data_IF_558275709067
#
_entry.id   IF_558275709067
#
_cell.length_a   1.000
_cell.length_b   1.000
_cell.length_c   1.000
_cell.angle_alpha   90.00
_cell.angle_beta   90.00
_cell.angle_gamma   90.00
#
_symmetry.space_group_name_H-M   'P 1'
#
loop_
_entity.id
_entity.type
_entity.pdbx_description
1 polymer ?
#
# COMPACT_ATOMS: atom_id res chain seq x y z
N UNK A 1 34.15 26.84 -6.82
CA UNK A 1 32.97 26.54 -8.17
C UNK A 1 33.19 27.02 -9.39
N UNK A 2 33.19 28.44 -10.24
CA UNK A 2 33.77 28.40 -11.25
C UNK A 2 35.04 28.17 -11.20
N UNK A 3 36.03 27.80 -10.59
CA UNK A 3 37.03 27.59 -10.63
C UNK A 3 37.26 26.31 -11.04
N UNK A 4 36.33 25.27 -10.60
CA UNK A 4 36.45 24.01 -9.80
C UNK A 4 35.66 23.39 -11.12
N UNK A 5 34.37 23.69 -11.78
CA UNK A 5 33.89 23.31 -13.11
C UNK A 5 35.00 23.30 -14.27
N UNK A 6 35.93 25.12 -13.95
CA UNK A 6 36.32 25.81 -14.73
C UNK A 6 37.79 24.58 -15.52
N UNK A 7 38.29 23.82 -14.66
CA UNK A 7 39.18 22.66 -15.03
C UNK A 7 38.43 21.35 -15.47
N UNK A 8 37.23 21.16 -15.76
CA UNK A 8 36.83 20.16 -16.22
C UNK A 8 36.31 20.28 -17.68
N UNK A 9 37.67 19.43 -18.84
CA UNK A 9 36.66 19.97 -19.90
C UNK A 9 35.49 19.81 -20.44
N UNK A 10 34.98 19.23 -20.41
CA UNK A 10 33.48 19.03 -20.59
C UNK A 10 32.44 19.49 -19.62
N UNK A 11 32.83 20.07 -18.71
CA UNK A 11 31.60 20.81 -17.78
C UNK A 11 31.49 19.98 -16.56
N UNK A 12 31.62 18.54 -16.67
CA UNK A 12 31.63 17.71 -15.85
C UNK A 12 32.23 17.44 -14.60
N UNK A 13 31.75 17.17 -12.97
CA UNK A 13 32.79 16.82 -12.11
C UNK A 13 32.18 15.34 -12.26
N UNK A 14 33.52 14.37 -11.71
CA UNK A 14 32.77 13.45 -11.39
C UNK A 14 33.36 12.99 -9.28
N UNK A 15 32.72 12.95 -8.77
CA UNK A 15 32.57 12.97 -6.98
C UNK A 15 32.05 11.10 -7.08
N UNK A 16 32.97 10.44 -5.94
CA UNK A 16 32.82 9.05 -6.04
C UNK A 16 31.92 8.13 -6.82
N UNK A 17 32.46 8.53 -7.96
CA UNK A 17 31.50 7.74 -9.09
C UNK A 17 30.88 8.20 -9.86
N UNK A 18 30.23 9.21 -9.29
CA UNK A 18 28.84 10.06 -9.91
C UNK A 18 29.27 11.29 -10.85
N UNK A 19 28.70 11.64 -12.02
CA UNK A 19 28.97 12.59 -12.62
C UNK A 19 28.29 13.75 -12.44
N UNK A 20 28.40 15.14 -12.00
CA UNK A 20 27.70 15.78 -11.87
C UNK A 20 28.13 17.13 -12.69
N UNK A 21 26.53 17.81 -13.50
CA UNK A 21 26.86 18.82 -14.37
C UNK A 21 26.81 19.73 -14.01
N UNK A 22 27.95 21.05 -14.60
CA UNK A 22 27.77 22.33 -14.43
C UNK A 22 26.57 23.01 -13.66
N UNK A 23 25.51 22.75 -14.88
CA UNK A 23 24.10 23.70 -15.07
C UNK A 23 23.83 23.10 -13.78
N UNK A 24 22.95 21.87 -13.22
CA UNK A 24 22.51 21.00 -12.17
C UNK A 24 22.96 22.00 -10.88
N UNK A 25 24.77 22.04 -10.62
CA UNK A 25 24.73 22.49 -9.56
C UNK A 25 24.30 23.81 -9.12
N UNK A 26 24.79 24.58 -10.63
CA UNK A 26 24.18 26.06 -10.14
C UNK A 26 23.40 26.30 -9.68
N UNK A 27 22.17 25.70 -10.62
CA UNK A 27 20.34 25.47 -10.48
C UNK A 27 20.39 25.44 -9.07
N UNK A 28 20.68 24.39 -8.62
CA UNK A 28 20.44 24.23 -7.09
C UNK A 28 21.28 24.96 -6.12
N UNK A 29 21.79 25.43 -6.77
CA UNK A 29 22.62 26.95 -5.60
C UNK A 29 21.83 27.98 -5.84
N UNK A 30 21.46 28.54 -7.12
CA UNK A 30 20.80 29.74 -7.01
C UNK A 30 19.42 29.49 -6.44
N UNK A 31 19.05 28.23 -6.20
CA UNK A 31 17.39 28.48 -4.89
C UNK A 31 17.50 29.28 -4.06
N UNK A 32 16.25 29.87 -4.03
CA UNK A 32 16.26 30.58 -2.52
C UNK A 32 16.12 30.06 -1.31
N UNK A 33 16.08 28.58 -1.17
CA UNK A 33 16.21 27.85 -0.17
C UNK A 33 17.07 26.41 0.06
N UNK A 34 18.47 27.16 -0.67
CA UNK A 34 19.42 26.45 -0.54
C UNK A 34 20.23 26.20 0.51
N UNK A 35 20.00 26.80 1.43
CA UNK A 35 20.80 26.12 2.71
C UNK A 35 20.02 25.34 3.48
N UNK A 36 18.62 25.79 3.46
CA UNK A 36 17.60 24.69 3.95
C UNK A 36 17.78 23.40 3.37
N UNK A 37 17.70 23.13 1.78
CA UNK A 37 18.22 21.76 1.12
C UNK A 37 19.36 20.93 1.18
N UNK A 38 20.32 22.11 1.72
CA UNK A 38 21.59 21.41 1.72
C UNK A 38 21.88 20.82 3.53
N UNK A 39 21.22 21.54 4.52
CA UNK A 39 20.90 21.09 5.55
C UNK A 39 20.06 19.68 5.35
N UNK A 40 18.69 19.59 4.90
CA UNK A 40 18.33 18.04 4.87
C UNK A 40 19.22 16.96 3.48
N UNK A 41 20.07 17.67 2.99
CA UNK A 41 20.83 16.77 2.08
C UNK A 41 21.74 16.13 2.89
N UNK A 42 22.32 17.48 4.34
CA UNK A 42 23.34 16.55 5.39
C UNK A 42 22.90 15.60 6.07
N UNK A 43 21.56 15.97 6.57
CA UNK A 43 21.00 15.37 7.21
C UNK A 43 20.85 13.87 6.75
N UNK A 44 20.11 13.54 5.72
CA UNK A 44 20.03 12.37 4.95
C UNK A 44 21.66 11.52 4.65
N UNK A 45 22.21 12.54 4.30
CA UNK A 45 23.80 11.89 4.21
C UNK A 45 24.27 10.98 4.93
N UNK A 46 23.97 11.53 6.31
CA UNK A 46 24.27 10.86 7.63
C UNK A 46 23.74 9.66 8.13
N UNK A 47 22.59 9.66 7.83
CA UNK A 47 21.92 8.56 7.97
C UNK A 47 21.78 7.51 6.62
N UNK A 48 22.56 6.34 7.18
CA UNK A 48 22.82 5.28 6.13
C UNK A 48 21.68 4.56 5.75
N UNK A 49 20.74 4.49 6.89
CA UNK A 49 18.81 3.44 6.29
C UNK A 49 18.51 4.52 5.42
N UNK A 50 18.38 5.52 5.00
CA UNK A 50 17.51 6.37 4.22
C UNK A 50 18.29 6.49 2.96
N UNK A 51 19.40 6.57 3.27
CA UNK A 51 20.00 6.50 1.95
C UNK A 51 20.51 5.04 1.30
N UNK A 52 19.62 3.49 1.87
CA UNK A 52 19.87 2.77 1.57
C UNK A 52 18.62 2.77 0.80
N UNK A 53 17.44 3.02 1.29
CA UNK A 53 16.21 3.14 1.12
C UNK A 53 16.32 3.58 -0.62
N UNK A 54 16.60 5.00 -0.62
CA UNK A 54 16.77 6.17 -1.96
C UNK A 54 17.67 5.57 -2.93
N UNK A 55 18.77 5.08 -2.86
CA UNK A 55 19.72 4.31 -3.79
C UNK A 55 19.22 3.23 -4.18
N UNK A 56 19.57 2.24 -3.41
CA UNK A 56 19.37 0.24 -3.41
C UNK A 56 18.03 -0.12 -3.41
N UNK A 57 16.89 0.85 -3.00
CA UNK A 57 15.73 0.07 -2.90
C UNK A 57 15.30 -0.54 -1.83
N UNK A 58 16.17 -0.64 -1.10
CA UNK A 58 16.58 -2.11 0.23
C UNK A 58 15.71 -1.32 1.39
N UNK A 59 14.91 -1.96 2.31
CA UNK A 59 14.35 -1.70 3.37
C UNK A 59 14.49 -2.58 4.68
N UNK A 60 15.13 -2.21 5.41
CA UNK A 60 15.15 -2.82 6.66
C UNK A 60 13.98 -1.78 7.92
N UNK A 61 12.45 -2.40 7.90
CA UNK A 61 11.58 -1.71 8.56
C UNK A 61 12.18 -1.13 9.94
N UNK A 62 12.63 -1.50 10.69
CA UNK A 62 12.68 -1.21 12.11
C UNK A 62 13.80 -0.23 12.15
N UNK A 63 14.67 -0.34 11.25
CA UNK A 63 16.06 0.57 10.84
C UNK A 63 15.73 1.86 10.16
N UNK A 64 14.90 1.55 9.21
CA UNK A 64 14.20 3.09 8.52
C UNK A 64 12.67 3.46 9.54
N UNK A 65 12.09 2.83 10.19
CA UNK A 65 11.28 3.64 11.04
C UNK A 65 12.42 4.73 12.44
N UNK A 66 13.26 4.10 12.86
CA UNK A 66 14.08 5.01 13.72
C UNK A 66 14.72 6.08 13.33
N UNK A 67 15.01 6.06 11.88
CA UNK A 67 15.63 6.74 10.75
C UNK A 67 14.75 7.82 10.45
N UNK A 68 13.55 8.08 10.50
CA UNK A 68 12.84 9.29 9.83
C UNK A 68 12.04 9.81 11.13
N UNK A 69 12.12 8.87 12.38
CA UNK A 69 11.41 9.67 13.89
C UNK A 69 12.03 11.21 14.00
N UNK A 70 13.52 11.23 13.29
CA UNK A 70 13.94 12.81 13.41
C UNK A 70 13.58 13.45 12.41
N UNK A 71 12.89 13.07 11.18
CA UNK A 71 12.43 14.07 10.89
C UNK A 71 10.73 14.08 10.52
N UNK A 72 9.70 13.98 11.73
CA UNK A 72 8.65 14.51 11.77
C UNK A 72 8.58 15.58 11.99
N UNK A 73 7.05 15.77 11.57
CA UNK A 73 6.34 17.40 11.69
C UNK A 73 7.87 18.33 11.35
N UNK A 74 8.74 18.06 9.93
CA UNK A 74 9.33 18.81 9.59
C UNK A 74 8.36 19.08 8.26
N UNK A 75 7.64 20.12 7.92
CA UNK A 75 6.53 20.32 6.46
C UNK A 75 7.10 20.74 5.49
N UNK A 76 8.52 21.25 5.46
CA UNK A 76 9.71 21.93 4.47
C UNK A 76 10.49 20.47 4.48
N UNK A 77 10.87 19.49 5.36
CA UNK A 77 11.60 18.42 4.63
C UNK A 77 10.44 17.35 4.09
N UNK A 78 9.52 16.96 4.39
CA UNK A 78 8.41 16.61 3.75
C UNK A 78 8.42 17.28 1.78
N UNK A 79 7.93 18.33 1.57
CA UNK A 79 8.00 18.99 0.63
C UNK A 79 9.53 18.90 0.19
N UNK A 80 10.96 18.75 0.40
CA UNK A 80 12.26 18.53 -0.23
C UNK A 80 11.90 16.82 -0.58
N UNK A 81 11.64 16.01 0.58
CA UNK A 81 11.79 14.58 0.27
C UNK A 81 11.12 14.14 -0.50
N UNK A 82 10.10 14.92 -0.76
CA UNK A 82 8.88 13.21 -1.28
C UNK A 82 9.05 13.25 -2.67
N UNK A 83 9.38 13.99 -3.73
CA UNK A 83 10.20 13.99 -4.76
C UNK A 83 11.32 12.80 -5.04
N UNK A 84 11.81 12.62 -4.13
CA UNK A 84 12.75 11.65 -4.26
C UNK A 84 12.44 10.18 -3.34
N UNK A 85 11.87 10.11 -2.59
CA UNK A 85 11.02 9.06 -1.69
C UNK A 85 9.63 8.44 -2.48
N UNK A 86 9.25 9.34 -3.95
CA UNK A 86 8.36 8.41 -4.30
C UNK A 86 8.59 7.35 -5.34
N UNK A 87 9.82 7.01 -6.08
CA UNK A 87 10.26 5.86 -6.63
C UNK A 87 10.39 4.93 -5.76
N UNK A 88 11.61 4.92 -5.00
CA UNK A 88 11.93 4.22 -3.85
C UNK A 88 10.36 3.23 -3.21
N UNK A 89 9.98 4.09 -2.43
CA UNK A 89 8.55 4.20 -2.09
C UNK A 89 7.34 3.42 -2.82
N UNK A 90 7.28 2.97 -3.83
CA UNK A 90 6.54 2.32 -5.15
C UNK A 90 7.44 1.23 -5.17
N UNK A 91 8.68 1.50 -5.62
CA UNK A 91 9.57 0.03 -5.66
C UNK A 91 8.93 -1.06 -4.65
N UNK A 92 9.69 -0.42 -3.08
CA UNK A 92 9.70 -1.42 -2.37
C UNK A 92 8.16 -1.83 -2.38
N UNK A 93 7.21 -1.10 -2.36
CA UNK A 93 5.62 -1.50 -2.31
C UNK A 93 5.95 -2.62 -3.79
N UNK A 94 5.86 -2.45 -4.07
CA UNK A 94 6.47 -3.99 -5.36
C UNK A 94 6.55 -5.12 -5.10
N UNK A 95 7.92 -4.95 -4.88
CA UNK A 95 9.16 -5.96 -4.13
C UNK A 95 7.90 -6.81 -3.15
N UNK A 96 7.71 -6.48 -2.09
CA UNK A 96 6.43 -6.95 -1.15
C UNK A 96 5.58 -7.51 -1.92
N UNK A 97 4.32 -7.01 -2.72
CA UNK A 97 3.58 -7.45 -3.11
C UNK A 97 3.84 -8.40 -4.30
N UNK A 98 4.68 -8.49 -4.77
CA UNK A 98 5.40 -9.37 -5.73
C UNK A 98 5.75 -11.00 -5.10
N UNK A 99 6.44 -10.64 -4.02
CA UNK A 99 6.65 -11.45 -2.77
C UNK A 99 5.53 -12.06 -2.06
N UNK A 100 4.49 -11.49 -2.17
CA UNK A 100 2.78 -11.64 -1.59
C UNK A 100 3.19 -11.37 -0.22
N UNK A 101 4.21 -10.54 -0.06
CA UNK A 101 3.76 -10.03 1.83
C UNK A 101 2.91 -8.90 1.88
N UNK A 102 1.83 -9.04 2.29
CA UNK A 102 1.02 -7.73 2.68
C UNK A 102 0.98 -7.11 3.83
N UNK A 103 1.50 -7.99 4.88
CA UNK A 103 1.90 -7.47 6.14
C UNK A 103 2.67 -6.95 6.31
N UNK A 104 4.06 -6.69 5.29
CA UNK A 104 5.09 -5.94 5.58
C UNK A 104 5.10 -4.64 4.70
N UNK A 105 4.11 -4.76 3.37
CA UNK A 105 3.46 -3.83 2.51
C UNK A 105 2.53 -2.86 3.59
N UNK A 106 1.80 -3.20 4.50
CA UNK A 106 0.87 -2.50 5.40
C UNK A 106 1.92 -1.36 6.42
N UNK A 107 2.65 -2.35 6.91
CA UNK A 107 3.83 -1.83 7.44
C UNK A 107 4.58 -0.73 6.75
N UNK A 108 5.45 -0.73 5.60
CA UNK A 108 5.41 0.20 5.01
C UNK A 108 4.86 0.83 4.37
N UNK A 109 3.98 1.19 4.21
CA UNK A 109 2.32 2.44 4.07
C UNK A 109 2.42 3.40 5.18
N UNK A 110 3.06 2.92 6.54
CA UNK A 110 3.11 3.89 7.40
C UNK A 110 3.80 5.20 7.02
N UNK A 111 4.96 5.21 6.24
CA UNK A 111 5.62 5.88 5.99
C UNK A 111 5.34 6.75 4.90
N UNK A 112 3.35 6.74 4.48
CA UNK A 112 3.00 7.74 3.40
C UNK A 112 2.63 8.80 3.62
N UNK A 113 3.15 9.19 4.55
CA UNK A 113 2.64 10.73 5.14
C UNK A 113 4.40 11.43 4.63
N UNK A 114 4.94 10.56 4.01
CA UNK A 114 6.19 11.31 3.22
C UNK A 114 6.01 11.95 1.97
N UNK A 115 5.21 11.43 1.26
CA UNK A 115 4.41 11.72 0.06
C UNK A 115 3.64 13.00 0.21
N UNK A 116 3.81 13.86 -0.56
CA UNK A 116 2.84 14.86 -1.17
C UNK A 116 2.30 14.43 -2.11
N UNK A 117 1.02 15.56 -2.19
CA UNK A 117 -0.71 15.32 -3.55
C UNK A 117 -0.01 14.88 -4.69
N UNK A 118 1.49 15.48 -5.37
CA UNK A 118 1.84 15.45 -6.76
C UNK A 118 2.61 14.11 -6.55
N UNK A 119 3.42 13.62 -6.16
CA UNK A 119 3.71 11.93 -5.93
C UNK A 119 3.28 10.90 -5.43
N UNK A 120 2.12 11.23 -4.65
CA UNK A 120 1.40 9.97 -4.30
C UNK A 120 1.14 9.33 -5.17
N UNK A 121 0.74 10.29 -6.93
CA UNK A 121 0.11 8.79 -7.97
C UNK A 121 1.38 8.53 -8.54
N UNK A 122 2.57 7.97 -8.17
CA UNK A 122 3.81 7.84 -8.65
C UNK A 122 4.03 6.20 -7.26
N UNK A 123 3.68 6.87 -6.08
CA UNK A 123 4.02 6.13 -5.01
C UNK A 123 3.20 5.23 -4.64
N UNK A 124 2.00 5.21 -4.97
CA UNK A 124 0.63 4.22 -5.15
C UNK A 124 0.17 3.16 -6.15
N UNK A 125 1.29 3.62 -7.41
CA UNK A 125 1.40 3.27 -8.51
C UNK A 125 0.77 1.38 -8.39
N UNK A 126 1.86 1.14 -7.70
CA UNK A 126 1.90 -0.38 -7.44
C UNK A 126 0.60 -1.16 -6.77
N UNK A 127 0.41 -0.47 -5.75
CA UNK A 127 -0.71 -0.78 -4.51
C UNK A 127 -2.21 -0.76 -5.41
N UNK A 128 -2.77 0.80 -6.33
CA UNK A 128 -3.68 0.79 -7.26
C UNK A 128 -3.83 -0.77 -8.57
N UNK A 129 -2.65 -1.07 -9.08
CA UNK A 129 -2.33 -1.67 -9.88
C UNK A 129 -3.02 -3.21 -9.21
N UNK A 130 -2.42 -3.12 -7.92
CA UNK A 130 -2.45 -4.79 -7.14
C UNK A 130 -4.06 -5.06 -6.80
N UNK A 131 -4.76 -3.87 -6.49
CA UNK A 131 -5.91 -3.30 -5.98
C UNK A 131 -6.93 -4.15 -6.58
N UNK A 132 -6.80 -3.37 -8.17
CA UNK A 132 -7.60 -3.52 -9.00
C UNK A 132 -7.74 -5.08 -9.97
N UNK A 133 -5.90 -5.37 -10.02
CA UNK A 133 -5.81 -7.31 -10.42
C UNK A 133 -6.54 -7.63 -9.59
N UNK A 134 -6.38 -7.55 -8.08
CA UNK A 134 -6.81 -8.42 -6.94
C UNK A 134 -8.58 -8.55 -7.27
N UNK A 135 -9.44 -7.39 -7.76
CA UNK A 135 -10.83 -7.34 -7.77
C UNK A 135 -10.82 -8.02 -9.19
N UNK A 136 -10.26 -8.16 -10.12
CA UNK A 136 -10.60 -8.95 -11.33
C UNK A 136 -10.42 -10.17 -10.99
N UNK A 137 -9.68 -10.64 -9.73
CA UNK A 137 -9.36 -11.66 -9.85
C UNK A 137 -10.22 -13.12 -9.00
N UNK A 138 -10.96 -11.75 -7.86
CA UNK A 138 -11.87 -12.65 -6.62
C UNK A 138 -12.82 -12.72 -7.96
N UNK A 139 -13.80 -12.01 -8.83
CA UNK A 139 -14.75 -12.15 -9.78
C UNK A 139 -14.43 -13.12 -10.88
N UNK A 140 -13.49 -13.72 -10.71
CA UNK A 140 -13.63 -15.03 -12.12
C UNK A 140 -13.23 -16.04 -10.98
N UNK A 141 -13.60 -16.39 -9.54
CA UNK A 141 -13.46 -17.38 -8.36
C UNK A 141 -14.93 -18.19 -7.91
N UNK A 142 -14.81 -19.06 -8.65
CA UNK A 142 -16.07 -19.80 -7.97
C UNK A 142 -15.87 -21.34 -7.30
N UNK A 143 -16.46 -21.87 -6.53
CA UNK A 143 -17.00 -23.23 -6.15
C UNK A 143 -15.89 -24.33 -7.09
N UNK A 144 -16.14 -24.19 -8.03
CA UNK A 144 -15.47 -25.48 -9.17
C UNK A 144 -13.80 -25.02 -9.59
N UNK A 145 -13.50 -24.00 -9.82
CA UNK A 145 -12.42 -23.24 -9.93
C UNK A 145 -11.31 -22.90 -9.26
N UNK A 146 -11.89 -22.88 -7.30
CA UNK A 146 -11.30 -22.54 -6.60
C UNK A 146 -9.84 -23.20 -6.42
N UNK A 147 -9.96 -24.31 -6.71
CA UNK A 147 -8.48 -25.43 -6.09
C UNK A 147 -7.28 -24.70 -7.21
N UNK A 148 -7.78 -24.45 -8.11
CA UNK A 148 -6.61 -23.82 -9.61
C UNK A 148 -6.56 -22.50 -9.45
N UNK A 149 -7.40 -21.59 -8.45
CA UNK A 149 -6.87 -20.03 -8.34
C UNK A 149 -6.20 -20.12 -6.99
N UNK A 150 -6.72 -20.72 -5.96
CA UNK A 150 -5.93 -20.55 -4.41
C UNK A 150 -4.45 -20.33 -4.14
N UNK A 151 -3.12 -21.13 -5.01
CA UNK A 151 -2.47 -20.39 -4.98
C UNK A 151 -2.24 -18.91 -5.56
N UNK A 152 -3.55 -18.17 -5.83
CA UNK A 152 -2.92 -16.48 -6.89
C UNK A 152 -3.49 -16.01 -5.61
N UNK A 153 -4.18 -16.36 -4.52
CA UNK A 153 -5.15 -15.68 -3.82
C UNK A 153 -4.47 -16.20 -2.35
N UNK A 154 -3.41 -16.69 -1.98
CA UNK A 154 -3.04 -17.02 -1.19
C UNK A 154 -2.44 -15.96 -0.01
N UNK A 155 -2.49 -14.66 -0.82
CA UNK A 155 -1.97 -13.10 0.76
C UNK A 155 -2.85 -12.91 1.16
N UNK A 156 -4.19 -13.40 0.50
CA UNK A 156 -5.48 -13.40 1.32
C UNK A 156 -5.98 -14.23 2.27
N UNK A 157 -5.56 -15.54 2.44
CA UNK A 157 -5.58 -16.39 3.20
C UNK A 157 -4.90 -16.75 4.41
N UNK A 158 -3.38 -16.51 3.91
CA UNK A 158 -2.46 -15.89 5.21
C UNK A 158 -2.91 -15.17 6.52
N UNK A 159 -2.67 -14.95 7.22
CA UNK A 159 -2.89 -14.35 8.48
C UNK A 159 -2.31 -12.79 8.17
N UNK A 160 -2.43 -11.53 8.47
CA UNK A 160 -1.85 -10.19 8.18
C UNK A 160 -1.69 -9.75 7.35
N UNK A 161 -2.90 -9.67 6.49
CA UNK A 161 -3.23 -9.11 5.20
C UNK A 161 -4.06 -7.98 5.82
N UNK A 162 -4.86 -7.99 6.86
CA UNK A 162 -5.95 -7.04 7.03
C UNK A 162 -4.72 -5.76 7.59
N UNK A 163 -3.28 -5.54 7.90
CA UNK A 163 -2.77 -4.53 8.44
C UNK A 163 -2.79 -4.10 6.45
N UNK A 164 -2.64 -4.42 5.66
CA UNK A 164 -2.31 -3.56 4.37
C UNK A 164 -3.98 -3.53 4.13
N UNK A 165 -4.83 -3.57 4.70
CA UNK A 165 -6.12 -3.01 4.32
C UNK A 165 -6.37 -1.74 5.10
N UNK A 166 -5.98 -2.14 6.28
CA UNK A 166 -5.91 -0.97 7.73
C UNK A 166 -4.86 0.24 7.56
N UNK A 167 -3.57 0.22 6.64
CA UNK A 167 -2.65 1.25 6.69
C UNK A 167 -3.41 1.75 4.91
N UNK A 168 -3.90 1.13 4.29
CA UNK A 168 -3.92 1.74 2.86
C UNK A 168 -4.71 4.15 3.32
N UNK A 169 -4.04 4.21 2.27
CA UNK A 169 -4.31 5.43 1.87
C UNK A 169 -5.90 5.99 1.69
N UNK A 170 -5.76 7.07 2.04
CA UNK A 170 -7.92 7.43 1.88
C UNK A 170 -8.25 7.78 0.57
N UNK A 171 -7.24 7.91 -0.61
CA UNK A 171 -7.26 7.33 -1.87
C UNK A 171 -8.06 6.26 -2.39
N UNK A 172 -7.05 5.34 -1.56
CA UNK A 172 -7.51 4.00 -1.75
C UNK A 172 -8.77 3.55 -1.48
N UNK A 173 -9.63 3.75 -0.57
CA UNK A 173 -10.64 3.78 0.65
C UNK A 173 -11.60 3.15 -0.75
N UNK A 174 -12.42 3.52 -1.63
CA UNK A 174 -13.25 3.01 -2.55
C UNK A 174 -12.56 1.74 -2.82
N UNK A 175 -11.34 1.59 -3.22
CA UNK A 175 -10.90 0.15 -3.83
C UNK A 175 -10.91 -0.99 -2.26
N UNK A 176 -10.70 -0.36 -1.18
CA UNK A 176 -10.79 -1.33 0.10
C UNK A 176 -11.85 -1.67 0.47
N UNK A 177 -13.12 -0.83 -0.11
CA UNK A 177 -14.35 -1.44 0.39
C UNK A 177 -14.70 -2.52 -0.41
N UNK A 178 -14.59 -2.24 -2.16
CA UNK A 178 -14.80 -3.46 -3.32
C UNK A 178 -13.92 -4.99 -2.83
N UNK A 179 -12.75 -4.37 -2.29
CA UNK A 179 -11.87 -5.72 -1.50
C UNK A 179 -12.80 -6.70 -1.12
N UNK A 180 -13.32 -5.51 -0.10
CA UNK A 180 -13.39 -6.29 1.51
C UNK A 180 -15.16 -6.58 0.99
N UNK A 181 -15.43 -6.70 -0.08
CA UNK A 181 -16.66 -7.12 -0.34
C UNK A 181 -16.89 -8.31 -1.50
N UNK A 182 -15.72 -8.28 -2.40
CA UNK A 182 -14.95 -9.37 -2.88
C UNK A 182 -14.65 -10.38 -2.33
N UNK A 183 -13.82 -9.86 -1.10
CA UNK A 183 -13.53 -10.69 0.13
C UNK A 183 -14.54 -11.66 0.78
N UNK A 184 -15.58 -11.27 0.91
CA UNK A 184 -16.97 -11.70 1.79
C UNK A 184 -17.73 -12.30 1.19
N UNK A 185 -17.94 -12.22 -0.31
CA UNK A 185 -18.18 -12.94 -1.65
C UNK A 185 -17.23 -13.84 -1.62
N UNK A 186 -16.39 -14.34 -1.91
CA UNK A 186 -15.21 -15.50 -1.60
C UNK A 186 -15.31 -16.38 -0.41
N UNK A 187 -15.63 -15.97 0.82
CA UNK A 187 -15.57 -16.87 1.44
C UNK A 187 -17.12 -17.81 1.70
N UNK A 188 -18.00 -16.93 1.08
CA UNK A 188 -19.32 -17.43 0.57
C UNK A 188 -19.69 -19.01 -0.48
N UNK A 189 -18.66 -18.33 -1.31
CA UNK A 189 -18.50 -18.84 -2.42
C UNK A 189 -17.64 -20.15 -1.85
N UNK A 190 -16.83 -20.54 -1.15
CA UNK A 190 -15.80 -21.47 -0.62
C UNK A 190 -15.63 -22.46 0.40
N UNK A 191 -17.14 -21.55 1.08
CA UNK A 191 -17.15 -22.08 2.39
C UNK A 191 -17.62 -24.00 2.70
N UNK A 192 -18.18 -24.42 1.29
CA UNK A 192 -18.05 -25.92 1.37
C UNK A 192 -16.99 -26.46 0.70
N UNK A 193 -16.28 -26.10 0.14
CA UNK A 193 -15.41 -26.43 -0.97
C UNK A 193 -13.86 -26.46 0.43
N UNK A 194 -13.55 -25.57 0.76
CA UNK A 194 -12.17 -25.54 1.82
C UNK A 194 -12.86 -24.41 3.22
N UNK A 195 -13.57 -24.78 4.24
CA UNK A 195 -13.98 -24.12 4.96
C UNK A 195 -12.60 -23.36 6.26
N UNK A 196 -11.07 -24.08 5.87
CA UNK A 196 -10.14 -23.37 6.56
C UNK A 196 -10.06 -22.39 6.30
N UNK A 197 -9.81 -22.28 4.54
CA UNK A 197 -9.57 -21.27 3.88
C UNK A 197 -10.31 -19.82 4.03
N UNK A 198 -12.03 -19.84 4.05
CA UNK A 198 -13.05 -18.97 4.25
C UNK A 198 -12.71 -18.78 5.65
N UNK A 199 -12.81 -19.66 6.76
CA UNK A 199 -12.98 -19.01 8.19
C UNK A 199 -11.20 -18.14 8.54
N UNK A 200 -10.08 -18.68 7.78
CA UNK A 200 -9.33 -17.38 8.09
C UNK A 200 -9.73 -15.98 7.22
N UNK A 201 -9.82 -15.89 6.26
CA UNK A 201 -10.54 -15.10 5.23
C UNK A 201 -11.40 -13.81 6.23
N UNK A 202 -12.26 -14.69 6.60
CA UNK A 202 -13.38 -14.15 7.71
C UNK A 202 -12.54 -13.49 8.51
N UNK A 203 -11.59 -14.20 9.96
CA UNK A 203 -10.88 -14.05 10.82
C UNK A 203 -10.13 -12.55 10.49
N UNK A 204 -9.66 -12.48 9.41
CA UNK A 204 -9.12 -11.46 8.96
C UNK A 204 -9.56 -9.81 8.63
N UNK A 205 -10.96 -10.21 8.35
CA UNK A 205 -12.09 -9.43 7.62
C UNK A 205 -12.75 -8.78 9.12
N UNK A 206 -13.08 -9.16 10.17
CA UNK A 206 -12.76 -9.17 11.44
C UNK A 206 -12.06 -7.76 12.08
N UNK A 207 -10.86 -7.78 11.65
CA UNK A 207 -10.01 -6.88 12.65
C UNK A 207 -9.87 -5.78 11.30
N UNK A 208 -10.29 -5.72 9.69
CA UNK A 208 -10.08 -5.11 9.01
C UNK A 208 -10.98 -3.29 9.38
N UNK A 209 -10.55 -2.33 9.66
CA UNK A 209 -10.89 -1.03 10.67
C UNK A 209 -11.81 0.02 9.14
N UNK A 210 -12.05 0.89 9.59
CA UNK A 210 -12.79 2.13 8.90
C UNK A 210 -13.69 1.76 8.07
N UNK A 211 -14.53 0.52 8.10
CA UNK A 211 -15.78 -0.10 7.08
C UNK A 211 -17.23 0.47 7.03
N UNK A 212 -17.91 0.90 6.74
CA UNK A 212 -18.95 1.30 6.81
C UNK A 212 -20.01 0.03 7.64
N UNK A 213 -20.76 0.66 8.18
CA UNK A 213 -21.66 -0.33 9.33
C UNK A 213 -22.63 -1.50 8.85
N UNK A 214 -22.74 -1.16 7.72
CA UNK A 214 -23.45 -2.23 7.06
C UNK A 214 -22.71 -3.57 6.88
N UNK A 215 -21.01 -3.04 5.81
CA UNK A 215 -20.26 -4.08 5.67
C UNK A 215 -19.68 -5.14 6.99
N UNK A 216 -19.53 -4.16 8.32
CA UNK A 216 -19.39 -4.36 9.41
C UNK A 216 -20.42 -5.35 9.99
N UNK A 217 -21.28 -5.54 9.64
CA UNK A 217 -22.69 -6.13 10.20
C UNK A 217 -22.77 -7.39 9.40
N UNK A 218 -22.24 -7.19 8.28
CA UNK A 218 -22.48 -8.44 7.31
C UNK A 218 -20.75 -9.26 7.52
N UNK A 219 -20.02 -8.83 7.92
CA UNK A 219 -18.89 -9.72 7.98
C UNK A 219 -19.01 -10.20 9.41
N UNK A 220 -19.85 -9.84 10.98
CA UNK A 220 -20.11 -10.09 11.70
C UNK A 220 -20.78 -11.89 11.56
N UNK A 221 -22.06 -11.43 10.75
CA UNK A 221 -23.25 -12.34 10.19
C UNK A 221 -22.32 -13.86 9.10
N UNK A 222 -21.22 -13.33 8.63
CA UNK A 222 -21.33 -14.09 7.84
C UNK A 222 -19.53 -14.72 8.90
N UNK A 223 -19.26 -14.56 9.66
CA UNK A 223 -18.05 -15.12 10.98
C UNK A 223 -18.80 -16.02 11.54
N UNK A 224 -19.92 -15.67 11.94
CA UNK A 224 -20.65 -16.62 12.82
C UNK A 224 -21.10 -17.87 11.77
N UNK A 225 -20.97 -17.68 10.39
CA UNK A 225 -21.09 -19.49 10.16
C UNK A 225 -19.89 -20.28 10.51
N UNK A 226 -18.77 -19.52 10.73
CA UNK A 226 -17.62 -20.28 11.49
C UNK A 226 -17.55 -20.46 12.70
N UNK A 227 -17.47 -19.54 13.33
CA UNK A 227 -17.15 -19.39 14.92
C UNK A 227 -18.28 -19.95 15.52
N UNK A 228 -18.49 -21.29 16.07
CA UNK A 228 -19.88 -21.85 16.89
C UNK A 228 -20.19 -20.93 18.20
N UNK A 229 -19.12 -20.18 18.57
CA UNK A 229 -18.83 -19.48 19.96
C UNK A 229 -19.93 -18.16 19.78
N UNK A 230 -20.45 -17.76 18.41
CA UNK A 230 -21.27 -16.51 18.40
C UNK A 230 -22.14 -16.84 18.55
N UNK A 231 -23.05 -16.40 19.79
CA UNK A 231 -24.61 -16.05 19.63
C UNK A 231 -25.17 -16.27 18.27
N UNK A 232 -26.13 -17.10 18.05
CA UNK A 232 -26.72 -17.55 16.57
C UNK A 232 -27.68 -16.19 16.78
N UNK A 233 -27.08 -14.86 16.14
CA UNK A 233 -28.07 -13.58 15.45
C UNK A 233 -29.07 -14.51 14.38
N UNK A 234 -30.16 -13.93 14.67
CA UNK A 234 -31.24 -14.93 13.28
C UNK A 234 -31.36 -14.27 12.13
N UNK A 235 -30.51 -14.32 11.15
CA UNK A 235 -29.96 -13.54 10.11
C UNK A 235 -29.77 -14.93 9.34
N UNK A 236 -30.10 -16.04 9.37
CA UNK A 236 -29.71 -16.80 8.35
C UNK A 236 -30.43 -17.30 6.68
N UNK A 237 -31.08 -15.97 6.59
CA UNK A 237 -31.91 -15.59 5.88
C UNK A 237 -31.10 -14.51 4.80
N UNK A 238 -30.16 -13.15 5.12
CA UNK A 238 -29.57 -12.17 5.38
C UNK A 238 -28.58 -12.69 3.97
N UNK A 239 -27.75 -13.77 4.78
CA UNK A 239 -26.63 -14.08 3.90
C UNK A 239 -26.38 -14.18 2.37
N UNK A 240 -27.95 -14.87 2.10
CA UNK A 240 -28.48 -15.43 0.52
C UNK A 240 -29.08 -13.87 0.26
N UNK A 241 -29.40 -13.53 0.58
CA UNK A 241 -30.62 -12.05 0.15
C UNK A 241 -29.63 -10.74 0.17
N UNK A 242 -28.50 -10.51 0.89
CA UNK A 242 -27.32 -9.54 1.05
C UNK A 242 -26.52 -9.29 -0.52
N UNK A 243 -26.21 -10.75 -0.42
CA UNK A 243 -25.64 -11.09 -2.15
C UNK A 243 -26.39 -10.35 -3.72
N UNK A 244 -27.45 -10.97 -3.43
CA UNK A 244 -28.18 -10.08 -4.27
C UNK A 244 -28.57 -8.47 -4.42
N UNK A 245 -29.06 -8.06 -3.42
CA UNK A 245 -29.41 -6.56 -2.99
C UNK A 245 -28.13 -5.77 -3.44
N UNK A 246 -26.67 -6.24 -2.88
CA UNK A 246 -25.64 -5.18 -3.29
C UNK A 246 -25.47 -5.14 -4.41
N UNK A 247 -25.48 -6.18 -5.26
CA UNK A 247 -25.13 -5.89 -7.14
C UNK A 247 -26.45 -5.17 -8.04
N UNK A 248 -27.82 -5.13 -7.14
CA UNK A 248 -28.98 -4.51 -7.67
C UNK A 248 -28.72 -2.87 -7.30
N UNK A 249 -28.09 -2.91 -6.60
CA UNK A 249 -27.73 -1.19 -5.59
C UNK A 249 -26.44 -0.55 -6.59
N UNK A 250 -25.53 -1.85 -7.15
CA UNK A 250 -24.12 -1.14 -7.76
C UNK A 250 -24.40 -1.27 -8.94
N UNK A 251 -25.66 -1.28 -9.47
CA UNK A 251 -26.37 -1.71 -10.58
C UNK A 251 -27.15 -0.08 -11.25
N UNK A 252 -27.81 0.18 -9.88
CA UNK A 252 -28.56 1.05 -10.21
C UNK A 252 -28.63 2.50 -9.94
N UNK A 253 -27.14 2.68 -9.65
CA UNK A 253 -26.26 4.06 -9.33
C UNK A 253 -25.75 4.60 -10.52
N UNK A 254 -25.44 3.77 -11.61
CA UNK A 254 -24.87 3.97 -13.31
C UNK A 254 -26.08 4.19 -14.27
N UNK A 255 -27.28 4.62 -13.64
CA UNK A 255 -28.59 5.58 -14.91
C UNK A 255 -28.73 6.34 -14.22
N UNK A 256 -28.00 7.85 -14.34
CA UNK A 256 -28.55 8.86 -13.93
C UNK A 256 -27.44 9.97 -14.67
#
# INVERSE_FOLDING_TARGET
MNAEFGYSANGYIEVDGYTYNKNDVLEELELPNFYTRLHYHKKIWANKNILVVLEDNVVNLQDVKDAFDEFQHDVAFDEFFSPYFAAPFNHICRSYINERDLYDVGKWLRFEGLLLGKEREEGFKAIRIFLEETLRLFRNINSDNYKSFRPKIMPWITPGWENFLNNLPDECYSLKDKVVIDLINLTVAIQKTDTNDARNISSGLMIVSGLPENLRNTIYGNDAAYNKNAKPSNYGWVVGVGVVVLKLLVFSGSCR
#
